data_IF_750212394025
#
_entry.id   IF_750212394025
#
_cell.length_a   1.000
_cell.length_b   1.000
_cell.length_c   1.000
_cell.angle_alpha   90.00
_cell.angle_beta   90.00
_cell.angle_gamma   90.00
#
_symmetry.space_group_name_H-M   'P 1'
#
loop_
_entity.id
_entity.type
_entity.pdbx_description
1 polymer ?
#
# COMPACT_ATOMS: atom_id res chain seq x y z
N UNK A 1 -2.17 15.16 -2.65
CA UNK A 1 -1.34 16.61 -2.56
C UNK A 1 -1.68 16.96 -4.23
N UNK A 2 -1.29 18.67 -3.85
CA UNK A 2 -1.34 19.08 -5.01
C UNK A 2 0.09 19.73 -5.56
N UNK A 3 0.91 18.34 -5.57
CA UNK A 3 2.28 18.53 -6.17
C UNK A 3 2.80 17.71 -7.14
N UNK A 4 4.03 17.33 -7.85
CA UNK A 4 4.40 16.58 -8.44
C UNK A 4 5.84 17.33 -9.34
N UNK A 5 6.83 16.18 -9.61
CA UNK A 5 7.42 16.42 -10.26
C UNK A 5 7.93 16.21 -11.66
N UNK A 6 8.37 17.06 -12.44
CA UNK A 6 8.82 16.13 -13.72
C UNK A 6 10.13 16.15 -14.03
N UNK A 7 10.35 15.22 -14.60
CA UNK A 7 12.17 14.73 -14.59
C UNK A 7 12.20 14.08 -16.77
N UNK A 8 12.71 15.17 -16.76
CA UNK A 8 13.46 14.55 -18.23
C UNK A 8 14.71 15.51 -18.92
N UNK A 9 14.70 15.50 -20.42
CA UNK A 9 15.91 16.22 -20.71
C UNK A 9 16.08 17.65 -20.56
N UNK A 10 17.05 17.99 -20.28
CA UNK A 10 17.37 20.14 -20.42
C UNK A 10 16.11 20.70 -20.87
N UNK A 11 16.21 20.41 -22.34
CA UNK A 11 15.16 20.90 -23.31
C UNK A 11 13.52 20.69 -22.74
N UNK A 12 13.20 19.70 -22.68
CA UNK A 12 11.75 19.33 -22.13
C UNK A 12 11.36 20.19 -20.96
N UNK A 13 12.69 20.29 -20.00
CA UNK A 13 12.60 20.66 -18.69
C UNK A 13 12.04 22.35 -19.35
N UNK A 14 13.35 22.87 -19.49
CA UNK A 14 13.12 24.37 -19.95
C UNK A 14 11.74 24.96 -21.07
N UNK A 15 11.28 23.91 -21.77
CA UNK A 15 9.98 24.22 -22.60
C UNK A 15 8.95 23.98 -21.24
N UNK A 16 8.88 23.06 -20.47
CA UNK A 16 7.89 23.02 -19.40
C UNK A 16 7.85 24.44 -18.45
N UNK A 17 8.77 24.91 -18.11
CA UNK A 17 9.14 25.99 -17.08
C UNK A 17 8.88 27.54 -17.67
N UNK A 18 8.65 27.06 -19.51
CA UNK A 18 7.86 28.24 -19.91
C UNK A 18 6.98 28.00 -20.10
N UNK A 19 6.09 27.09 -19.86
CA UNK A 19 4.82 27.49 -20.08
C UNK A 19 4.11 26.88 -18.50
N UNK A 20 4.77 26.76 -17.62
CA UNK A 20 3.90 26.97 -16.12
C UNK A 20 4.16 28.40 -15.42
N UNK A 21 3.61 28.81 -14.42
CA UNK A 21 3.89 29.86 -13.45
C UNK A 21 5.08 29.78 -13.25
N UNK A 22 5.49 31.51 -13.09
CA UNK A 22 4.85 32.41 -13.72
C UNK A 22 4.61 33.01 -14.89
N UNK A 23 4.79 32.27 -16.03
CA UNK A 23 4.51 32.70 -17.30
C UNK A 23 3.38 31.86 -17.98
N UNK A 24 2.68 33.05 -18.58
CA UNK A 24 1.55 32.82 -19.03
C UNK A 24 1.14 31.97 -20.10
N UNK A 25 1.84 30.81 -19.87
CA UNK A 25 1.55 29.44 -21.06
C UNK A 25 0.66 28.07 -20.66
N UNK A 26 -0.03 27.51 -21.15
CA UNK A 26 -0.79 26.54 -21.00
C UNK A 26 -1.21 25.83 -19.71
N UNK A 27 0.56 25.86 -18.88
CA UNK A 27 0.31 25.47 -17.48
C UNK A 27 0.23 26.19 -16.43
N UNK A 28 -0.62 27.29 -17.14
CA UNK A 28 -0.27 28.44 -16.12
C UNK A 28 -1.62 28.22 -14.49
N UNK A 29 -2.48 27.70 -14.97
CA UNK A 29 -3.63 27.65 -14.31
C UNK A 29 -3.29 26.18 -13.15
N UNK A 30 -2.17 25.76 -13.40
CA UNK A 30 -1.79 24.41 -12.78
C UNK A 30 -0.58 25.05 -11.20
N UNK A 31 -0.53 26.02 -11.12
CA UNK A 31 0.51 26.66 -10.55
C UNK A 31 0.12 26.04 -9.01
N UNK A 32 1.41 26.08 -8.19
CA UNK A 32 1.30 25.29 -6.92
C UNK A 32 1.88 26.19 -6.22
N UNK A 33 1.31 26.27 -4.50
CA UNK A 33 1.75 27.25 -3.21
C UNK A 33 3.60 26.44 -2.75
N UNK A 34 4.24 27.41 -2.95
CA UNK A 34 5.42 27.35 -2.11
C UNK A 34 5.53 26.24 -1.48
N UNK A 35 4.52 26.04 -0.03
CA UNK A 35 4.63 25.43 0.95
C UNK A 35 4.11 23.83 0.47
N UNK A 36 3.40 23.37 -0.39
CA UNK A 36 3.16 21.68 -1.26
C UNK A 36 4.66 22.12 -2.05
N UNK A 37 5.01 22.96 -2.95
CA UNK A 37 6.58 22.93 -3.40
C UNK A 37 7.80 22.65 -2.30
N UNK A 38 7.80 23.30 -1.30
CA UNK A 38 8.83 22.45 -0.17
C UNK A 38 8.52 21.15 0.96
N UNK A 39 7.60 21.08 0.92
CA UNK A 39 6.88 19.49 1.14
C UNK A 39 7.32 18.42 0.37
N UNK A 40 7.21 18.82 -1.17
CA UNK A 40 7.80 17.90 -2.07
C UNK A 40 8.86 18.00 -2.44
N UNK A 41 10.12 18.97 -2.44
CA UNK A 41 11.58 18.96 -1.59
C UNK A 41 11.57 18.33 -1.16
N UNK A 42 11.07 18.13 0.47
CA UNK A 42 11.89 17.58 1.88
C UNK A 42 11.49 16.43 1.37
N UNK A 43 10.38 15.54 1.08
CA UNK A 43 10.01 14.50 0.58
C UNK A 43 10.77 13.65 0.11
N UNK A 44 11.65 14.85 -1.23
CA UNK A 44 12.20 14.03 -2.07
C UNK A 44 13.67 13.52 -1.76
N UNK A 45 14.12 14.61 -0.73
CA UNK A 45 15.64 14.64 0.32
C UNK A 45 15.32 13.39 1.12
N UNK A 46 13.99 13.08 1.98
CA UNK A 46 13.98 11.98 2.42
C UNK A 46 13.96 10.65 1.56
N UNK A 47 13.52 10.62 0.46
CA UNK A 47 13.16 9.51 -0.56
C UNK A 47 14.68 8.78 -0.30
N UNK A 48 15.34 9.69 -1.27
CA UNK A 48 16.90 9.09 -1.54
C UNK A 48 18.12 9.21 -0.55
N UNK A 49 17.27 9.25 0.80
CA UNK A 49 18.08 8.86 1.93
C UNK A 49 17.83 7.94 2.73
N UNK A 50 16.30 7.15 1.72
CA UNK A 50 15.84 5.60 2.43
C UNK A 50 16.57 4.44 2.25
N UNK A 51 17.14 3.30 3.19
CA UNK A 51 17.28 2.38 2.26
C UNK A 51 16.64 1.56 2.12
N UNK A 52 15.94 1.22 1.16
CA UNK A 52 14.73 0.56 0.54
C UNK A 52 15.05 -1.09 0.90
N UNK A 53 16.38 -1.91 0.74
CA UNK A 53 16.47 -2.90 0.78
C UNK A 53 16.10 -3.37 2.73
N UNK A 54 16.70 -2.14 3.16
CA UNK A 54 16.02 -2.55 4.84
C UNK A 54 14.80 -2.69 5.23
N UNK A 55 13.57 -1.61 4.27
CA UNK A 55 12.15 -1.27 4.12
C UNK A 55 11.89 -2.34 3.95
N UNK A 56 12.41 -2.97 2.53
CA UNK A 56 12.12 -4.10 1.66
C UNK A 56 12.01 -5.48 2.68
N UNK A 57 13.17 -5.48 3.29
CA UNK A 57 13.00 -6.91 4.02
C UNK A 57 12.31 -6.64 5.15
N UNK A 58 12.09 -5.39 5.64
CA UNK A 58 11.04 -5.34 6.53
C UNK A 58 9.23 -5.95 6.49
N UNK A 59 8.88 -5.01 5.36
CA UNK A 59 7.96 -5.82 5.27
C UNK A 59 7.77 -6.88 4.45
N UNK A 60 8.28 -7.88 3.98
CA UNK A 60 8.95 -8.95 3.85
C UNK A 60 8.71 -9.82 5.26
N UNK A 61 9.30 -9.43 6.40
CA UNK A 61 9.39 -10.27 7.45
C UNK A 61 7.44 -9.64 8.14
N UNK A 62 7.18 -8.66 7.31
CA UNK A 62 5.98 -8.75 8.55
C UNK A 62 4.86 -9.62 7.72
N UNK A 63 4.75 -9.73 6.15
CA UNK A 63 4.07 -10.69 5.70
C UNK A 63 4.14 -12.07 6.09
N UNK A 64 5.53 -12.34 6.39
CA UNK A 64 6.15 -13.75 6.72
C UNK A 64 5.36 -13.72 8.19
N UNK A 65 5.47 -13.33 9.26
CA UNK A 65 5.20 -12.83 10.35
C UNK A 65 3.40 -13.41 10.42
N UNK A 66 2.70 -12.72 9.83
CA UNK A 66 1.26 -12.64 9.57
C UNK A 66 0.93 -13.97 8.74
N UNK A 67 1.76 -14.44 7.83
CA UNK A 67 1.25 -16.22 7.60
C UNK A 67 1.48 -16.78 8.10
N UNK A 68 2.91 -16.90 8.89
CA UNK A 68 3.04 -17.88 10.21
C UNK A 68 1.84 -17.89 11.24
N UNK A 69 1.66 -16.73 11.66
CA UNK A 69 0.68 -16.41 13.05
C UNK A 69 -0.76 -17.05 12.40
N UNK A 70 -0.95 -17.22 11.00
CA UNK A 70 -2.33 -18.03 10.48
C UNK A 70 -2.21 -19.47 9.55
N UNK A 71 -1.04 -20.12 10.06
CA UNK A 71 -0.40 -21.13 9.19
C UNK A 71 -1.18 -22.73 9.78
N UNK A 72 -1.71 -22.67 11.22
CA UNK A 72 -3.14 -23.47 11.60
C UNK A 72 -4.23 -22.88 11.31
N UNK A 73 -4.84 -22.23 10.70
CA UNK A 73 -5.89 -21.92 10.43
C UNK A 73 -6.64 -22.63 9.92
N UNK A 74 -7.75 -23.48 9.92
CA UNK A 74 -8.40 -24.18 9.36
C UNK A 74 -9.50 -23.44 8.34
N UNK A 75 -9.26 -23.58 7.43
CA UNK A 75 -10.23 -23.39 5.94
C UNK A 75 -9.84 -21.85 5.73
N UNK A 76 -8.26 -21.92 5.66
CA UNK A 76 -8.19 -20.47 4.82
C UNK A 76 -6.51 -21.50 4.22
N UNK A 77 -6.71 -20.40 3.27
CA UNK A 77 -5.54 -20.82 1.96
C UNK A 77 -5.09 -19.21 1.86
N UNK A 78 -3.61 -19.80 1.88
CA UNK A 78 -2.76 -18.09 1.72
C UNK A 78 -1.57 -18.56 0.58
N UNK A 79 -1.50 -17.78 -0.08
CA UNK A 79 -0.65 -17.56 -1.22
C UNK A 79 0.06 -16.39 -1.14
N UNK A 80 1.63 -16.42 -1.34
CA UNK A 80 2.25 -15.12 -1.38
C UNK A 80 3.02 -14.35 -3.02
N UNK A 81 2.64 -13.26 -2.85
CA UNK A 81 2.48 -12.91 -4.76
C UNK A 81 2.81 -11.40 -4.87
N UNK A 82 3.31 -10.96 -5.38
CA UNK A 82 3.10 -9.54 -5.99
C UNK A 82 1.79 -8.93 -6.99
N UNK A 83 1.55 -7.78 -7.01
CA UNK A 83 0.22 -7.55 -7.51
C UNK A 83 0.80 -7.50 -9.15
N UNK A 84 -0.87 -8.29 -9.77
CA UNK A 84 -0.29 -8.49 -11.08
C UNK A 84 -1.42 -7.73 -12.08
N UNK A 85 -2.00 -6.58 -11.18
CA UNK A 85 -3.09 -5.96 -12.13
C UNK A 85 -2.25 -4.77 -12.96
N UNK A 86 -2.96 -3.92 -14.02
CA UNK A 86 -2.35 -2.72 -14.39
C UNK A 86 -2.35 -2.03 -13.15
N UNK A 87 -1.63 -1.01 -12.85
CA UNK A 87 -1.68 0.42 -12.31
C UNK A 87 -1.59 0.09 -10.96
N UNK A 88 -1.10 -1.18 -10.74
CA UNK A 88 -0.61 -1.19 -9.29
C UNK A 88 0.39 -0.98 -9.06
N UNK A 89 1.64 -0.23 -8.36
CA UNK A 89 2.54 0.33 -8.18
C UNK A 89 2.68 -0.02 -6.22
N UNK A 90 4.07 -0.30 -6.08
CA UNK A 90 4.93 -0.68 -7.09
C UNK A 90 4.63 -2.65 -6.69
N UNK A 91 5.15 -2.90 -8.22
CA UNK A 91 4.89 -4.40 -8.07
C UNK A 91 5.77 -5.50 -8.14
N UNK A 92 6.83 -5.28 -6.94
CA UNK A 92 7.76 -5.62 -6.26
C UNK A 92 7.46 -5.87 -4.94
N UNK A 93 6.40 -5.01 -4.77
CA UNK A 93 6.35 -5.61 -2.86
C UNK A 93 5.43 -6.95 -2.46
N UNK A 94 5.74 -7.48 -2.03
CA UNK A 94 5.43 -9.01 -1.44
C UNK A 94 3.48 -8.60 -0.88
N UNK A 95 2.63 -9.57 -1.09
CA UNK A 95 1.91 -9.28 -0.48
C UNK A 95 0.77 -10.37 -0.06
N UNK A 96 -0.01 -10.72 1.29
CA UNK A 96 -0.15 -11.97 1.46
C UNK A 96 -1.71 -12.18 0.87
N UNK A 97 -2.21 -12.91 0.15
CA UNK A 97 -3.56 -13.17 -0.60
C UNK A 97 -3.81 -14.14 0.34
N UNK A 98 -5.27 -14.14 0.93
CA UNK A 98 -5.95 -15.37 1.68
C UNK A 98 -7.27 -14.96 1.10
N UNK A 99 -7.69 -16.61 1.32
CA UNK A 99 -8.85 -16.94 0.66
C UNK A 99 -9.44 -17.77 1.89
N UNK A 100 -10.65 -17.49 2.40
CA UNK A 100 -11.21 -18.42 3.27
C UNK A 100 -12.32 -19.02 2.38
N UNK A 101 -12.27 -20.26 2.88
CA UNK A 101 -12.94 -21.84 2.38
C UNK A 101 -14.33 -21.73 3.15
N UNK A 102 -14.56 -21.54 4.03
CA UNK A 102 -15.67 -21.44 4.72
C UNK A 102 -16.85 -20.30 4.60
N UNK A 103 -16.54 -19.29 4.25
CA UNK A 103 -17.35 -18.19 4.24
C UNK A 103 -16.03 -17.17 3.34
N UNK A 104 -17.30 -16.41 1.50
CA UNK A 104 -17.01 -15.06 1.29
C UNK A 104 -15.77 -14.00 1.44
N UNK A 105 -14.52 -14.23 0.96
CA UNK A 105 -13.81 -13.05 1.28
C UNK A 105 -14.28 -11.49 1.40
N UNK A 106 -15.54 -11.73 0.90
CA UNK A 106 -15.92 -10.55 1.11
C UNK A 106 -16.63 -9.84 2.55
N UNK A 107 -17.25 -11.24 3.10
CA UNK A 107 -17.43 -11.27 4.40
C UNK A 107 -16.90 -11.39 5.51
N UNK A 108 -15.71 -11.87 5.32
CA UNK A 108 -14.50 -11.85 6.33
C UNK A 108 -13.78 -10.29 6.24
N UNK A 109 -13.94 -9.91 4.88
CA UNK A 109 -13.50 -8.36 4.88
C UNK A 109 -14.25 -7.90 5.89
N UNK A 110 -15.92 -7.47 5.54
CA UNK A 110 -16.70 -6.64 6.19
C UNK A 110 -16.48 -7.31 7.73
N UNK A 111 -16.50 -8.35 8.08
CA UNK A 111 -16.23 -8.33 9.58
C UNK A 111 -15.19 -8.07 10.28
N UNK A 112 -14.22 -7.79 9.40
CA UNK A 112 -12.93 -7.29 9.98
C UNK A 112 -13.28 -5.46 9.97
N UNK A 113 -13.75 -5.15 9.02
CA UNK A 113 -13.83 -3.94 9.11
C UNK A 113 -14.82 -3.48 10.10
N UNK A 114 -15.93 -4.17 11.04
CA UNK A 114 -17.11 -3.68 11.64
C UNK A 114 -16.56 -4.24 13.46
N UNK A 115 -14.85 -4.88 13.17
CA UNK A 115 -14.08 -5.59 14.23
C UNK A 115 -13.63 -4.42 15.36
N UNK A 116 -13.11 -4.87 16.36
CA UNK A 116 -12.51 -3.71 17.32
C UNK A 116 -11.17 -4.77 17.49
N UNK A 117 -9.68 -4.46 17.31
CA UNK A 117 -9.90 -2.84 16.15
C UNK A 117 -10.25 -3.11 14.77
N UNK A 118 -10.91 -1.89 14.02
CA UNK A 118 -11.01 -1.96 12.76
C UNK A 118 -9.85 -2.22 11.83
N UNK A 119 -10.44 -3.31 10.72
CA UNK A 119 -9.17 -3.60 10.07
C UNK A 119 -9.63 -3.99 8.72
N UNK A 120 -8.96 -2.97 7.50
CA UNK A 120 -9.10 -2.37 6.27
C UNK A 120 -8.03 -3.13 5.56
N UNK A 121 -8.79 -4.30 4.32
CA UNK A 121 -8.56 -4.87 3.37
C UNK A 121 -8.70 -4.92 2.18
N UNK A 122 -7.73 -5.15 1.10
CA UNK A 122 -8.20 -5.45 -0.39
C UNK A 122 -8.89 -6.29 -0.60
N UNK A 123 -9.61 -6.02 -1.74
CA UNK A 123 -10.53 -7.39 -1.83
C UNK A 123 -9.69 -7.47 -3.58
N UNK A 124 -9.88 -8.85 -3.54
CA UNK A 124 -9.09 -8.86 -4.95
C UNK A 124 -9.59 -10.47 -5.37
N UNK A 125 -10.56 -11.19 -6.24
CA UNK A 125 -10.71 -12.11 -6.65
C UNK A 125 -11.35 -13.21 -5.64
N UNK A 126 -11.98 -12.59 -4.96
CA UNK A 126 -12.25 -13.74 -3.95
C UNK A 126 -11.33 -14.08 -3.04
N UNK A 127 -10.26 -12.91 -2.50
CA UNK A 127 -9.68 -12.92 -1.32
C UNK A 127 -9.21 -11.81 -1.00
N UNK A 128 -8.98 -11.41 0.09
CA UNK A 128 -8.40 -10.58 1.16
C UNK A 128 -7.02 -10.31 0.56
N UNK A 129 -6.61 -9.20 0.79
CA UNK A 129 -5.19 -8.83 0.07
C UNK A 129 -4.32 -7.86 1.21
N UNK A 130 -3.15 -8.65 2.12
CA UNK A 130 -2.59 -7.68 3.26
C UNK A 130 -1.47 -7.15 2.46
N UNK A 131 -1.81 -5.83 2.40
CA UNK A 131 -0.55 -4.66 1.76
C UNK A 131 0.35 -4.70 3.36
N UNK A 132 2.01 -4.76 3.51
CA UNK A 132 2.46 -4.57 4.40
C UNK A 132 3.13 -3.22 4.31
N UNK A 133 2.68 -2.48 3.40
CA UNK A 133 3.47 -0.72 3.30
C UNK A 133 3.36 0.01 4.43
N UNK A 134 1.76 -0.27 5.02
CA UNK A 134 0.81 0.61 6.28
C UNK A 134 0.34 0.20 7.35
N UNK A 135 1.55 -0.97 7.71
CA UNK A 135 1.55 -2.04 8.80
C UNK A 135 2.27 -1.13 9.83
N UNK A 136 2.23 -1.35 10.75
CA UNK A 136 3.35 -0.73 11.83
C UNK A 136 3.78 -2.87 12.70
N UNK A 137 4.71 -2.50 13.34
CA UNK A 137 4.71 -4.12 13.62
C UNK A 137 4.04 -4.26 14.78
N UNK A 138 3.40 -3.52 16.07
CA UNK A 138 2.45 -3.60 17.42
C UNK A 138 1.08 -4.16 15.90
N UNK A 139 0.76 -3.99 14.81
CA UNK A 139 -0.38 -3.83 14.52
C UNK A 139 -0.58 -5.60 13.51
N UNK A 140 0.69 -6.41 13.85
CA UNK A 140 0.55 -7.56 13.25
C UNK A 140 -0.15 -8.70 14.14
N UNK A 141 0.16 -8.85 15.34
CA UNK A 141 -0.74 -9.51 16.66
C UNK A 141 -2.36 -9.33 16.37
N UNK A 142 -2.66 -7.96 16.46
CA UNK A 142 -3.94 -7.54 16.30
C UNK A 142 -4.89 -8.25 14.73
N UNK A 143 -3.94 -8.10 13.51
CA UNK A 143 -4.60 -8.82 12.82
C UNK A 143 -5.26 -10.30 12.49
N UNK A 144 -3.59 -10.86 13.12
CA UNK A 144 -3.74 -12.27 13.08
C UNK A 144 -4.84 -12.88 14.47
N UNK A 145 -5.27 -12.18 15.39
CA UNK A 145 -6.04 -12.86 16.04
C UNK A 145 -6.97 -12.34 15.86
N UNK A 146 -7.55 -10.88 15.35
CA UNK A 146 -9.13 -10.69 14.43
C UNK A 146 -9.66 -11.90 13.08
N UNK A 147 -8.45 -12.50 12.02
CA UNK A 147 -8.75 -13.11 11.66
C UNK A 147 -9.02 -14.10 11.81
N UNK A 148 -8.31 -15.08 12.89
CA UNK A 148 -8.51 -16.16 13.60
C UNK A 148 -9.51 -16.24 14.25
N UNK A 149 -10.23 -14.59 15.00
CA UNK A 149 -11.20 -15.11 15.46
C UNK A 149 -12.42 -15.14 15.04
N UNK A 150 -12.33 -14.51 13.66
CA UNK A 150 -13.82 -14.73 12.86
C UNK A 150 -13.85 -15.96 12.40
N UNK A 151 -12.61 -16.19 11.24
CA UNK A 151 -13.22 -17.77 10.96
C UNK A 151 -13.07 -19.31 11.65
N UNK A 152 -12.72 -18.63 13.52
CA UNK A 152 -12.87 -19.90 14.29
C UNK A 152 -14.80 -20.09 14.52
N UNK A 153 -15.53 -18.66 14.49
CA UNK A 153 -16.84 -18.70 14.52
C UNK A 153 -17.85 -19.23 13.36
N UNK A 154 -16.67 -18.93 12.17
CA UNK A 154 -17.62 -19.66 10.57
C UNK A 154 -17.40 -21.06 10.37
N UNK A 155 -16.92 -21.89 11.88
CA UNK A 155 -16.27 -23.65 11.21
C UNK A 155 -18.19 -24.09 10.65
#
# INVERSE_FOLDING_TARGET
QASGMILGSRELIAACDLNCCPNYGIGRPMKVDKENICGLVKAVELFVQRDYDQIMAQWDSYVDTIRAGLSDCPGLEMTIGVPTEPGVQPACIRRLFLRPLTMPAAALRQALIDGEPSIYTFLYQDQIVINPQCLQAHELSPIVQAIRGILMQHR
#
